data_IF_241804694171
#
_entry.id   IF_241804694171
#
_cell.length_a   1.000
_cell.length_b   1.000
_cell.length_c   1.000
_cell.angle_alpha   90.00
_cell.angle_beta   90.00
_cell.angle_gamma   90.00
#
_symmetry.space_group_name_H-M   'P 1'
#
loop_
_entity.id
_entity.type
_entity.pdbx_description
1 polymer ?
#
# COMPACT_ATOMS: atom_id res chain seq x y z
N UNK A 1 37.45 -2.33 3.43
CA UNK A 1 37.08 -1.12 3.66
C UNK A 1 35.61 -0.91 3.85
N UNK A 2 34.99 -0.14 3.87
CA UNK A 2 32.94 0.64 4.38
C UNK A 2 33.23 1.55 4.92
N UNK A 3 32.55 2.19 4.91
CA UNK A 3 32.80 3.66 5.46
C UNK A 3 31.93 3.39 7.15
N UNK A 4 32.24 3.71 8.11
CA UNK A 4 32.05 3.51 9.28
C UNK A 4 30.05 3.32 9.31
N UNK A 5 29.45 4.31 9.07
CA UNK A 5 27.90 3.91 9.10
C UNK A 5 27.61 2.79 8.31
N UNK A 6 27.87 2.20 7.42
CA UNK A 6 27.75 0.89 6.94
C UNK A 6 27.64 -0.14 7.79
N UNK A 7 29.14 -0.01 8.64
CA UNK A 7 29.09 -0.87 9.66
C UNK A 7 27.83 -0.83 10.62
N UNK A 8 27.79 -0.04 11.14
CA UNK A 8 26.36 0.81 12.73
C UNK A 8 25.76 -0.24 11.66
N UNK A 9 25.03 -0.07 10.71
CA UNK A 9 23.90 -0.58 9.96
C UNK A 9 24.11 -2.08 10.35
N UNK A 10 25.19 -2.75 9.96
CA UNK A 10 25.10 -4.15 9.71
C UNK A 10 25.18 -5.05 11.57
N UNK A 11 25.71 -3.74 12.39
CA UNK A 11 25.29 -4.01 13.92
C UNK A 11 23.67 -4.09 14.36
N UNK A 12 23.05 -3.02 14.20
CA UNK A 12 21.58 -2.44 14.42
C UNK A 12 21.12 -3.70 13.43
N UNK A 13 21.08 -4.33 11.97
CA UNK A 13 20.64 -5.79 11.73
C UNK A 13 20.82 -6.65 12.31
N UNK A 14 22.42 -7.04 13.03
CA UNK A 14 22.48 -8.21 13.83
C UNK A 14 21.65 -8.09 14.92
N UNK A 15 21.47 -6.64 15.38
CA UNK A 15 20.82 -6.60 16.66
C UNK A 15 19.29 -7.45 16.64
N UNK A 16 18.56 -7.08 15.21
CA UNK A 16 17.52 -7.42 15.22
C UNK A 16 16.88 -9.03 15.47
N UNK A 17 18.08 -9.76 15.37
CA UNK A 17 17.93 -10.97 15.82
C UNK A 17 18.75 -11.64 17.17
N UNK A 18 18.67 -11.09 17.93
CA UNK A 18 18.58 -10.93 19.49
C UNK A 18 17.15 -11.19 20.06
N UNK A 19 17.20 -11.98 21.35
CA UNK A 19 15.94 -12.33 22.11
C UNK A 19 15.63 -11.26 22.71
N UNK A 20 16.31 -10.30 22.91
CA UNK A 20 15.73 -8.89 23.73
C UNK A 20 14.95 -8.25 23.31
N UNK A 21 14.12 -8.01 21.66
CA UNK A 21 13.67 -6.99 20.86
C UNK A 21 12.14 -7.57 21.38
N UNK A 22 11.03 -6.91 20.94
CA UNK A 22 9.94 -7.08 20.83
C UNK A 22 9.86 -7.21 19.63
N UNK A 23 8.30 -8.18 18.54
CA UNK A 23 8.30 -8.03 17.21
C UNK A 23 8.35 -6.93 16.33
N UNK A 24 7.96 -5.92 17.09
CA UNK A 24 7.84 -4.60 16.82
C UNK A 24 8.89 -3.66 16.08
N UNK A 25 9.94 -3.72 17.32
CA UNK A 25 11.44 -3.12 17.54
C UNK A 25 12.24 -3.96 16.52
N UNK A 26 11.64 -5.25 16.60
CA UNK A 26 12.60 -5.94 15.39
C UNK A 26 12.34 -6.19 14.21
N UNK A 27 10.98 -5.58 13.27
CA UNK A 27 10.78 -5.03 11.95
C UNK A 27 10.93 -3.57 11.82
N UNK A 28 11.01 -2.59 12.75
CA UNK A 28 11.46 -1.35 12.89
C UNK A 28 12.65 -1.58 12.48
N UNK A 29 13.61 -2.02 13.52
CA UNK A 29 15.45 -2.13 13.07
C UNK A 29 16.03 -2.65 11.62
N UNK A 30 14.65 -3.84 10.92
CA UNK A 30 15.33 -4.29 9.68
C UNK A 30 14.76 -3.18 8.56
N UNK A 31 13.56 -2.67 8.67
CA UNK A 31 13.18 -2.25 7.62
C UNK A 31 14.16 -0.61 7.66
N UNK A 32 14.51 0.02 8.61
CA UNK A 32 15.19 1.57 9.36
C UNK A 32 16.50 1.12 8.48
N UNK A 33 17.26 -0.10 9.03
CA UNK A 33 19.04 -0.74 8.40
C UNK A 33 19.12 -0.65 6.95
N UNK A 34 17.82 -1.28 6.41
CA UNK A 34 17.57 -1.40 4.41
C UNK A 34 17.27 -0.20 4.36
N UNK A 35 16.53 0.16 4.56
CA UNK A 35 16.25 1.70 3.79
C UNK A 35 17.65 3.21 3.99
N UNK A 36 18.28 3.23 5.12
CA UNK A 36 19.27 3.83 5.41
C UNK A 36 20.59 3.14 4.37
N UNK A 37 20.81 1.86 4.32
CA UNK A 37 21.90 1.40 3.77
C UNK A 37 21.34 1.48 1.92
N UNK A 38 20.19 1.84 1.81
CA UNK A 38 19.96 1.93 -0.22
C UNK A 38 19.99 3.36 0.01
N UNK A 39 19.69 4.67 0.43
CA UNK A 39 20.37 5.75 0.65
C UNK A 39 21.45 6.25 0.34
N UNK A 40 22.67 5.20 1.67
CA UNK A 40 24.00 4.96 1.33
C UNK A 40 24.53 4.95 -0.37
N UNK A 41 23.80 3.47 -0.14
CA UNK A 41 24.35 2.63 -1.97
C UNK A 41 23.90 3.60 -3.54
N UNK A 42 23.31 4.43 -2.80
CA UNK A 42 22.82 6.03 -3.89
C UNK A 42 23.40 6.82 -3.64
N UNK A 43 23.81 6.62 -2.90
CA UNK A 43 25.40 8.02 -2.73
C UNK A 43 24.58 9.13 -1.96
N UNK A 44 23.53 9.00 -1.00
CA UNK A 44 23.27 10.07 -0.57
C UNK A 44 23.85 10.50 1.00
N UNK A 45 24.78 10.85 0.55
CA UNK A 45 25.77 10.79 2.51
C UNK A 45 25.65 12.02 2.82
N UNK A 46 24.84 13.68 2.40
CA UNK A 46 25.17 14.42 2.54
C UNK A 46 24.43 14.65 4.21
N UNK A 47 24.02 13.81 4.52
CA UNK A 47 23.54 13.89 6.09
C UNK A 47 24.53 13.55 6.87
N UNK A 48 25.06 12.65 6.37
CA UNK A 48 25.94 11.68 7.04
C UNK A 48 27.42 12.54 7.95
N UNK A 49 27.81 12.77 9.21
CA UNK A 49 28.69 13.34 10.07
C UNK A 49 30.21 12.69 9.21
N UNK A 50 31.31 13.53 9.21
CA UNK A 50 32.65 13.21 9.31
C UNK A 50 33.22 11.98 9.69
N UNK A 51 32.83 11.58 10.74
CA UNK A 51 32.99 10.19 11.43
C UNK A 51 32.30 9.21 11.07
N UNK A 52 31.32 9.27 10.53
CA UNK A 52 30.17 8.50 9.86
C UNK A 52 30.97 7.74 8.66
N UNK A 53 31.47 8.95 7.95
CA UNK A 53 31.91 9.03 6.41
C UNK A 53 34.24 7.89 6.58
N UNK A 54 34.03 7.97 7.64
CA UNK A 54 35.57 6.77 8.11
C UNK A 54 35.68 5.61 7.40
N UNK A 55 36.55 5.38 6.58
CA UNK A 55 36.75 3.98 6.35
C UNK A 55 37.21 2.97 7.46
N UNK A 56 36.16 1.99 7.93
CA UNK A 56 36.88 0.98 8.79
C UNK A 56 36.75 -0.39 8.09
N UNK A 57 37.74 -0.89 8.82
CA UNK A 57 37.43 -2.44 8.45
C UNK A 57 36.66 -3.12 8.93
N UNK A 58 35.85 -3.64 7.54
CA UNK A 58 34.14 -4.39 7.95
C UNK A 58 34.50 -6.15 8.33
N UNK A 59 35.80 -6.59 8.48
CA UNK A 59 35.67 -8.08 8.80
C UNK A 59 35.16 -8.36 10.07
N UNK A 60 34.96 -7.41 10.88
CA UNK A 60 34.68 -7.59 12.58
C UNK A 60 32.82 -7.78 12.81
N UNK A 61 32.22 -6.57 12.15
CA UNK A 61 31.16 -6.50 12.06
C UNK A 61 30.11 -7.33 11.07
N UNK A 62 30.60 -7.53 10.00
CA UNK A 62 30.58 -8.82 9.26
C UNK A 62 30.52 -10.23 9.73
N UNK A 63 31.79 -10.65 10.67
CA UNK A 63 31.49 -11.76 10.99
C UNK A 63 30.55 -11.46 12.21
N UNK A 64 30.15 -10.93 13.16
CA UNK A 64 29.07 -10.52 14.03
C UNK A 64 27.73 -11.07 13.54
N UNK A 65 27.72 -10.04 12.08
CA UNK A 65 26.34 -10.32 11.86
C UNK A 65 25.76 -11.54 11.01
N UNK A 66 26.76 -12.31 10.18
CA UNK A 66 26.92 -13.61 9.64
C UNK A 66 26.14 -14.60 10.91
N UNK A 67 27.44 -14.28 12.02
CA UNK A 67 27.39 -15.27 12.72
C UNK A 67 25.80 -15.33 13.56
N UNK A 68 25.65 -14.06 13.89
CA UNK A 68 24.08 -13.63 14.01
C UNK A 68 22.82 -14.40 13.77
N UNK A 69 22.94 -13.94 12.21
CA UNK A 69 21.90 -14.82 11.18
C UNK A 69 22.21 -16.03 11.36
N UNK A 70 23.37 -16.80 11.26
CA UNK A 70 23.32 -18.29 11.31
C UNK A 70 22.80 -19.06 12.31
N UNK A 71 22.81 -18.27 13.38
CA UNK A 71 22.68 -18.71 14.65
C UNK A 71 20.97 -18.61 15.11
N UNK A 72 19.80 -17.91 13.67
CA UNK A 72 18.92 -17.85 13.92
C UNK A 72 17.80 -19.22 13.49
N UNK A 73 18.87 -20.17 12.26
CA UNK A 73 18.52 -21.49 11.89
C UNK A 73 17.88 -22.04 12.97
N UNK A 74 18.51 -22.31 14.04
CA UNK A 74 18.10 -23.11 15.37
C UNK A 74 17.40 -22.53 16.53
N UNK A 75 16.64 -21.53 16.22
CA UNK A 75 15.64 -21.04 17.24
C UNK A 75 14.55 -21.06 16.69
N UNK A 76 14.06 -21.04 18.62
CA UNK A 76 12.30 -21.46 18.57
C UNK A 76 11.46 -20.13 18.17
N UNK A 77 11.44 -19.09 18.62
CA UNK A 77 11.33 -17.81 18.15
C UNK A 77 11.15 -17.32 16.70
N UNK A 78 9.79 -17.50 16.79
CA UNK A 78 8.20 -17.20 15.73
C UNK A 78 9.08 -15.72 15.05
N UNK A 79 9.02 -14.70 15.98
CA UNK A 79 9.31 -13.17 15.63
C UNK A 79 10.55 -13.09 14.98
N UNK A 80 11.55 -14.38 14.69
CA UNK A 80 13.11 -14.29 14.68
C UNK A 80 13.05 -14.83 13.14
N UNK A 81 12.37 -15.85 13.61
CA UNK A 81 12.05 -16.49 12.40
C UNK A 81 11.55 -15.70 11.20
N UNK A 82 10.50 -14.83 11.21
CA UNK A 82 9.65 -13.95 10.34
C UNK A 82 11.05 -13.18 9.80
N UNK A 83 11.28 -12.09 10.87
CA UNK A 83 12.32 -11.20 10.35
C UNK A 83 13.31 -11.14 9.79
N UNK A 84 14.03 -12.98 9.87
CA UNK A 84 14.90 -13.60 9.07
C UNK A 84 14.13 -13.71 7.64
N UNK A 85 12.86 -13.78 7.74
CA UNK A 85 12.78 -14.49 5.99
C UNK A 85 11.68 -12.96 5.57
N UNK A 86 11.78 -12.29 6.38
CA UNK A 86 11.75 -10.86 5.48
C UNK A 86 12.89 -10.28 4.91
N UNK A 87 13.96 -10.60 5.56
CA UNK A 87 15.41 -9.40 5.20
C UNK A 87 16.07 -10.52 4.20
N UNK A 88 15.43 -12.02 4.16
CA UNK A 88 15.64 -12.97 2.96
C UNK A 88 15.06 -12.68 1.47
N UNK A 89 13.93 -12.14 2.08
CA UNK A 89 13.43 -11.74 0.27
C UNK A 89 13.58 -10.39 0.16
N UNK A 90 13.71 -9.84 0.72
CA UNK A 90 14.13 -7.92 0.43
C UNK A 90 15.48 -8.52 -0.18
N UNK A 91 16.31 -9.22 0.17
CA UNK A 91 17.69 -9.10 -0.13
C UNK A 91 17.62 -9.74 -1.88
N UNK A 92 16.94 -11.02 -1.82
CA UNK A 92 16.21 -11.69 -2.97
C UNK A 92 15.80 -10.67 -3.94
N UNK A 93 14.88 -9.60 -3.61
CA UNK A 93 14.45 -9.15 -4.79
C UNK A 93 13.88 -8.15 -4.03
N UNK A 94 15.32 -6.68 -3.93
CA UNK A 94 14.73 -5.09 -2.95
C UNK A 94 14.41 -4.59 -4.12
N UNK A 95 13.85 -4.43 -5.23
CA UNK A 95 13.18 -3.27 -5.83
C UNK A 95 11.35 -4.06 -5.64
N UNK A 96 11.00 -5.15 -5.30
CA UNK A 96 9.62 -4.99 -4.79
C UNK A 96 9.43 -4.63 -3.90
N UNK A 97 10.14 -4.29 -2.71
CA UNK A 97 10.18 -3.42 -1.04
C UNK A 97 10.69 -2.04 -1.56
N UNK A 98 10.91 -1.25 -2.58
CA UNK A 98 11.37 0.18 -3.19
C UNK A 98 12.86 0.04 -2.84
N UNK A 99 13.40 -0.85 -2.80
CA UNK A 99 15.10 -0.32 -2.55
C UNK A 99 16.19 -0.69 -3.93
N UNK A 100 16.51 0.26 -4.11
CA UNK A 100 17.76 -0.48 -5.48
C UNK A 100 18.05 -1.57 -5.24
N UNK A 101 18.99 -2.06 -6.42
CA UNK A 101 19.36 -3.02 -6.64
C UNK A 101 21.14 -3.93 -6.20
N UNK A 102 21.32 -2.51 -6.27
CA UNK A 102 22.51 -2.63 -5.52
C UNK A 102 22.27 -2.89 -3.58
N UNK A 103 21.37 -3.00 -3.66
CA UNK A 103 20.90 -4.05 -2.00
C UNK A 103 21.42 -5.17 -2.54
N UNK A 104 21.00 -6.03 -3.33
CA UNK A 104 21.30 -7.00 -3.67
C UNK A 104 22.93 -7.67 -3.78
N UNK A 105 23.64 -6.51 -4.54
CA UNK A 105 25.34 -6.94 -4.26
C UNK A 105 26.26 -6.43 -3.43
N UNK A 106 25.28 -5.73 -2.17
CA UNK A 106 25.79 -5.27 -0.92
C UNK A 106 25.89 -6.65 -0.41
N UNK A 107 24.92 -7.24 -0.15
CA UNK A 107 24.65 -8.67 0.59
C UNK A 107 24.73 -10.32 -0.57
N UNK A 108 25.63 -9.87 -1.78
CA UNK A 108 25.94 -10.97 -2.09
C UNK A 108 26.76 -11.64 -1.58
N UNK A 109 28.52 -10.90 -0.79
CA UNK A 109 28.93 -12.04 -0.43
C UNK A 109 28.42 -12.69 0.74
N UNK A 110 27.06 -12.75 1.84
CA UNK A 110 26.67 -13.21 2.35
C UNK A 110 25.58 -14.14 2.20
N UNK A 111 25.20 -14.14 0.75
CA UNK A 111 24.22 -14.94 0.09
C UNK A 111 23.75 -16.54 0.74
N UNK A 112 25.39 -17.10 0.95
CA UNK A 112 25.70 -18.77 1.14
C UNK A 112 24.73 -18.90 2.73
N UNK A 113 24.73 -17.88 3.97
CA UNK A 113 24.13 -17.77 4.81
C UNK A 113 22.59 -17.69 4.82
N UNK A 114 22.00 -16.93 4.08
CA UNK A 114 20.80 -16.38 3.97
C UNK A 114 19.66 -17.44 3.15
N UNK A 115 20.43 -17.86 1.81
CA UNK A 115 19.93 -18.62 1.17
C UNK A 115 19.31 -20.00 1.52
N UNK A 116 19.33 -20.82 2.43
CA UNK A 116 19.73 -22.03 2.18
C UNK A 116 17.92 -21.95 3.13
N UNK A 117 17.22 -21.85 2.69
CA UNK A 117 15.67 -22.02 3.28
C UNK A 117 15.25 -23.33 1.96
N UNK A 118 15.16 -24.27 2.21
CA UNK A 118 14.81 -25.38 0.97
C UNK A 118 13.37 -25.32 1.91
N UNK A 119 11.98 -25.53 0.78
CA UNK A 119 10.97 -25.78 1.31
C UNK A 119 9.93 -24.53 0.89
N UNK A 120 9.19 -24.34 -0.12
CA UNK A 120 7.62 -24.26 0.06
C UNK A 120 7.31 -23.01 1.24
N UNK A 121 7.44 -21.48 0.99
CA UNK A 121 6.21 -20.81 0.78
C UNK A 121 6.32 -19.75 0.22
N UNK A 122 7.03 -19.60 -0.50
CA UNK A 122 7.38 -18.19 -1.21
C UNK A 122 7.15 -17.20 -1.22
N UNK A 123 5.68 -17.23 -2.06
CA UNK A 123 4.58 -16.30 -1.79
C UNK A 123 3.71 -15.58 -0.83
N UNK A 124 3.21 -16.61 0.40
CA UNK A 124 2.75 -16.50 1.31
C UNK A 124 3.84 -15.74 2.43
N UNK A 125 5.47 -15.99 1.71
CA UNK A 125 6.44 -15.41 2.67
C UNK A 125 6.37 -13.57 2.11
N UNK A 126 6.51 -13.51 0.91
CA UNK A 126 6.31 -12.20 0.18
C UNK A 126 5.41 -11.45 0.43
N UNK A 127 4.20 -12.17 0.52
CA UNK A 127 2.78 -10.87 0.99
C UNK A 127 2.90 -10.45 2.71
N UNK A 128 3.44 -11.64 3.12
CA UNK A 128 3.98 -10.96 4.76
C UNK A 128 4.74 -10.53 5.04
N UNK A 129 5.88 -10.03 3.90
CA UNK A 129 6.75 -9.22 4.30
C UNK A 129 6.39 -7.46 3.82
N UNK A 130 5.58 -7.50 2.32
CA UNK A 130 5.28 -6.60 2.26
C UNK A 130 4.27 -5.95 2.89
N UNK A 131 3.21 -6.76 3.38
CA UNK A 131 2.52 -6.40 5.12
C UNK A 131 2.98 -5.68 6.23
N UNK A 132 4.01 -6.44 6.48
CA UNK A 132 5.01 -5.87 7.45
C UNK A 132 5.42 -4.14 6.78
N UNK A 133 6.27 -4.21 5.63
CA UNK A 133 6.83 -3.20 5.42
C UNK A 133 6.05 -2.03 5.35
N UNK A 134 4.33 -2.59 4.75
CA UNK A 134 3.35 -1.15 5.06
C UNK A 134 3.32 -0.91 6.07
N UNK A 135 2.69 -1.95 7.48
CA UNK A 135 2.63 -1.18 8.49
C UNK A 135 3.81 -0.19 8.81
N UNK A 136 5.16 -0.74 8.98
CA UNK A 136 6.15 0.01 8.99
C UNK A 136 6.41 1.27 8.69
N UNK A 137 5.83 1.67 7.11
CA UNK A 137 6.11 2.84 6.59
C UNK A 137 4.67 3.57 6.79
N UNK A 138 3.78 3.16 7.49
CA UNK A 138 2.60 3.90 8.16
C UNK A 138 3.15 4.83 9.24
N UNK A 139 3.66 3.52 10.29
CA UNK A 139 3.98 4.55 11.63
C UNK A 139 4.99 5.11 11.21
N UNK A 140 5.96 4.69 10.34
CA UNK A 140 7.51 6.02 10.47
C UNK A 140 7.02 7.00 9.60
N UNK A 141 5.99 6.93 9.09
CA UNK A 141 5.92 8.29 7.91
C UNK A 141 4.25 9.24 8.18
N UNK A 142 3.80 8.32 8.65
CA UNK A 142 2.09 9.15 9.15
C UNK A 142 2.13 8.88 10.55
N UNK A 143 3.52 8.47 11.69
CA UNK A 143 3.40 8.81 13.30
C UNK A 143 1.80 8.19 13.70
N UNK A 144 1.42 7.30 13.33
CA UNK A 144 -0.09 6.31 13.57
C UNK A 144 0.52 5.81 14.81
N UNK A 145 -0.44 6.15 15.99
CA UNK A 145 -0.43 4.95 16.97
C UNK A 145 -1.16 3.89 16.18
N UNK A 146 -0.03 2.96 15.86
CA UNK A 146 -0.85 1.33 15.23
C UNK A 146 -1.18 0.55 16.30
N UNK A 147 -2.54 0.53 16.78
CA UNK A 147 -3.32 -0.14 17.68
C UNK A 147 -3.48 -1.42 17.01
N UNK A 148 -3.54 -1.72 15.59
CA UNK A 148 -3.55 -2.96 14.54
C UNK A 148 -4.13 -3.66 15.51
N UNK A 149 -3.64 -5.20 16.36
CA UNK A 149 -4.48 -6.60 16.72
C UNK A 149 -4.59 -6.09 18.23
N UNK A 150 -4.00 -5.21 18.76
CA UNK A 150 -4.00 -5.04 20.23
C UNK A 150 -4.93 -3.35 20.62
N UNK A 151 -6.01 -3.22 19.00
CA UNK A 151 -6.95 -2.56 19.75
C UNK A 151 -8.34 -3.21 20.42
N UNK A 152 -8.53 -2.30 21.11
CA UNK A 152 -9.35 -3.20 22.54
C UNK A 152 -10.46 -3.47 21.96
N UNK A 153 -11.02 -2.68 20.77
CA UNK A 153 -12.48 -2.47 20.41
C UNK A 153 -12.83 -2.33 19.14
N UNK A 154 -13.72 -3.17 18.46
CA UNK A 154 -14.32 -2.39 16.86
C UNK A 154 -14.05 -0.78 16.56
N UNK A 155 -15.04 -0.29 17.93
CA UNK A 155 -15.02 0.54 17.92
C UNK A 155 -14.09 1.91 17.03
N UNK A 156 -12.63 1.38 17.32
CA UNK A 156 -11.55 2.46 17.23
C UNK A 156 -11.47 2.30 15.34
N UNK A 157 -11.71 1.27 14.83
CA UNK A 157 -12.20 1.34 13.35
C UNK A 157 -12.85 1.77 12.75
N UNK A 158 -14.00 1.77 13.21
CA UNK A 158 -15.27 2.57 12.50
C UNK A 158 -14.99 4.46 12.81
N UNK A 159 -14.09 4.56 14.11
CA UNK A 159 -13.94 6.22 14.31
C UNK A 159 -12.77 6.17 12.94
N UNK A 160 -11.65 5.56 12.76
CA UNK A 160 -11.34 5.72 11.78
C UNK A 160 -11.77 5.67 10.37
N UNK A 161 -12.96 5.14 9.99
CA UNK A 161 -13.29 4.83 9.39
C UNK A 161 -14.00 6.30 8.81
N UNK A 162 -14.56 6.70 9.99
CA UNK A 162 -15.36 7.91 9.93
C UNK A 162 -14.72 9.33 9.33
N UNK A 163 -13.26 8.58 9.93
CA UNK A 163 -12.45 10.45 9.69
C UNK A 163 -11.45 10.06 8.34
N UNK A 164 -11.68 8.89 7.41
CA UNK A 164 -10.61 8.84 6.55
C UNK A 164 -9.60 8.07 6.79
N UNK A 165 -9.70 7.24 7.80
CA UNK A 165 -8.21 6.58 8.32
C UNK A 165 -8.42 5.93 8.10
N UNK A 166 -8.12 5.26 6.43
CA UNK A 166 -8.21 3.79 6.16
C UNK A 166 -6.72 2.89 6.45
N UNK A 167 -5.61 3.64 6.72
CA UNK A 167 -4.16 2.85 7.33
C UNK A 167 -4.82 1.93 8.95
N UNK A 168 -5.58 2.66 9.75
CA UNK A 168 -6.20 1.99 10.91
C UNK A 168 -7.42 1.05 10.15
N UNK A 169 -8.23 1.54 9.69
CA UNK A 169 -9.40 0.87 9.27
C UNK A 169 -9.27 -0.80 8.77
N UNK A 170 -8.30 -0.40 7.59
CA UNK A 170 -7.54 -1.82 6.90
C UNK A 170 -6.99 -2.72 7.45
N UNK A 171 -7.05 -3.06 8.85
CA UNK A 171 -6.63 -3.53 9.38
C UNK A 171 -7.71 -4.24 10.55
N UNK A 172 -8.94 -4.05 10.43
CA UNK A 172 -10.12 -3.90 10.93
C UNK A 172 -10.30 -5.85 11.05
N UNK A 173 -9.87 -6.63 9.77
CA UNK A 173 -10.87 -7.91 9.32
C UNK A 173 -9.21 -8.72 10.34
N UNK A 174 -8.47 -8.17 10.00
CA UNK A 174 -7.01 -9.04 10.96
C UNK A 174 -7.16 -9.32 12.18
N UNK A 175 -7.97 -7.95 12.61
CA UNK A 175 -8.58 -7.82 14.20
C UNK A 175 -9.25 -8.84 14.62
N UNK A 176 -10.52 -8.78 14.11
CA UNK A 176 -10.83 -10.10 13.99
C UNK A 176 -10.57 -11.39 13.81
N UNK A 177 -9.77 -11.46 13.29
CA UNK A 177 -9.47 -12.73 13.00
C UNK A 177 -8.19 -12.91 13.64
N UNK A 178 -7.48 -12.45 14.76
CA UNK A 178 -6.56 -12.33 15.60
C UNK A 178 -7.61 -12.73 17.27
N UNK A 179 -8.35 -11.90 17.28
CA UNK A 179 -9.35 -12.24 18.42
C UNK A 179 -9.61 -13.66 18.69
N UNK A 180 -10.63 -13.87 17.40
CA UNK A 180 -11.03 -14.87 17.31
C UNK A 180 -10.27 -16.48 17.12
N UNK A 181 -9.03 -16.41 16.37
CA UNK A 181 -7.96 -17.20 17.12
C UNK A 181 -7.47 -17.39 18.05
N UNK A 182 -7.72 -16.95 19.41
CA UNK A 182 -7.84 -17.46 20.83
C UNK A 182 -8.08 -18.70 20.87
N UNK A 183 -7.11 -19.23 21.78
CA UNK A 183 -7.85 -20.89 21.95
C UNK A 183 -9.14 -21.14 23.22
N UNK A 184 -8.94 -20.08 23.75
CA UNK A 184 -10.65 -20.02 24.84
C UNK A 184 -11.53 -19.77 23.45
N UNK A 185 -11.32 -19.35 22.46
CA UNK A 185 -12.46 -18.93 21.56
C UNK A 185 -12.89 -19.94 20.68
N UNK A 186 -11.50 -20.49 20.35
CA UNK A 186 -11.61 -21.54 18.76
C UNK A 186 -10.45 -22.55 19.48
N UNK A 187 -10.94 -23.40 20.22
CA UNK A 187 -10.37 -24.45 20.70
C UNK A 187 -9.96 -25.46 19.77
N UNK A 188 -10.44 -25.75 19.27
CA UNK A 188 -10.15 -26.77 17.93
C UNK A 188 -9.23 -26.33 16.70
N UNK A 189 -8.86 -24.66 16.85
CA UNK A 189 -7.85 -24.16 16.07
C UNK A 189 -8.49 -24.06 14.54
N UNK A 190 -9.46 -23.95 14.39
CA UNK A 190 -10.53 -24.30 12.96
C UNK A 190 -9.79 -22.85 12.23
N UNK A 191 -9.20 -23.29 11.43
CA UNK A 191 -9.06 -21.88 10.03
C UNK A 191 -10.59 -21.32 10.07
N UNK A 192 -10.12 -19.66 9.92
CA UNK A 192 -11.07 -18.56 10.05
C UNK A 192 -11.46 -18.39 9.02
N UNK A 193 -12.39 -19.05 7.98
CA UNK A 193 -12.76 -18.65 6.07
C UNK A 193 -13.18 -17.38 6.13
N UNK A 194 -13.39 -17.18 4.89
CA UNK A 194 -14.10 -16.06 4.39
C UNK A 194 -15.54 -16.04 4.98
N UNK A 195 -16.45 -17.46 5.23
CA UNK A 195 -17.78 -17.42 4.93
C UNK A 195 -17.91 -17.09 6.36
N UNK A 196 -16.60 -17.93 7.59
CA UNK A 196 -16.68 -18.26 8.73
C UNK A 196 -16.12 -16.58 9.42
N UNK A 197 -15.87 -15.76 8.62
CA UNK A 197 -15.11 -14.38 9.48
C UNK A 197 -16.59 -13.39 9.31
N UNK A 198 -17.84 -13.54 8.13
CA UNK A 198 -18.71 -12.75 8.52
C UNK A 198 -19.32 -12.40 9.47
N UNK A 199 -19.91 -13.83 10.23
CA UNK A 199 -21.15 -13.97 11.35
C UNK A 199 -20.10 -12.93 12.46
N UNK A 200 -18.64 -13.08 12.47
CA UNK A 200 -18.20 -12.87 13.53
C UNK A 200 -17.96 -10.97 13.63
N UNK A 201 -17.61 -10.90 12.14
CA UNK A 201 -17.39 -9.35 11.61
C UNK A 201 -18.89 -8.45 12.39
N UNK A 202 -20.25 -9.34 12.00
CA UNK A 202 -21.48 -8.86 12.65
C UNK A 202 -21.83 -8.47 13.72
N UNK A 203 -21.12 -9.24 14.57
CA UNK A 203 -20.96 -9.42 16.12
C UNK A 203 -20.04 -8.37 16.64
N UNK A 204 -19.05 -8.16 16.38
CA UNK A 204 -18.19 -6.87 16.32
C UNK A 204 -18.61 -5.54 16.04
N UNK A 205 -19.26 -5.52 15.54
CA UNK A 205 -19.87 -4.32 14.91
C UNK A 205 -21.28 -3.67 15.30
N UNK A 206 -21.72 -5.07 16.13
CA UNK A 206 -22.86 -4.81 16.56
C UNK A 206 -22.31 -4.06 18.15
N UNK A 207 -21.09 -4.26 18.57
CA UNK A 207 -20.75 -3.43 19.63
C UNK A 207 -20.59 -2.07 19.64
N UNK A 208 -20.57 -2.18 18.64
CA UNK A 208 -19.89 0.12 17.71
C UNK A 208 -21.05 0.83 17.83
N UNK A 209 -21.17 1.54 17.44
CA UNK A 209 -22.33 2.93 17.04
C UNK A 209 -22.21 2.72 15.26
N UNK A 210 -21.69 1.58 14.43
CA UNK A 210 -21.86 2.17 13.61
C UNK A 210 -22.72 2.00 12.66
N UNK A 211 -23.53 2.73 11.85
CA UNK A 211 -24.50 2.72 10.94
C UNK A 211 -24.82 2.90 9.75
N UNK A 212 -26.04 2.91 8.91
CA UNK A 212 -25.86 2.85 7.69
C UNK A 212 -25.04 3.93 6.77
N UNK A 213 -25.53 5.26 7.70
CA UNK A 213 -24.81 6.23 7.47
C UNK A 213 -23.40 6.40 6.45
N UNK A 214 -22.77 5.32 7.88
CA UNK A 214 -21.47 5.23 7.77
C UNK A 214 -20.81 4.15 5.97
N UNK A 215 -21.68 3.67 5.71
CA UNK A 215 -21.64 3.17 4.13
C UNK A 215 -20.68 3.95 2.87
N UNK A 216 -20.91 5.31 3.20
CA UNK A 216 -20.29 5.88 2.33
C UNK A 216 -18.78 5.86 2.40
N UNK A 217 -18.35 6.01 3.32
CA UNK A 217 -16.86 5.75 3.41
C UNK A 217 -16.39 4.23 2.94
N UNK A 218 -17.31 3.31 3.62
CA UNK A 218 -16.88 2.05 3.33
C UNK A 218 -16.71 1.76 1.86
N UNK A 219 -17.93 2.29 1.26
CA UNK A 219 -17.83 2.07 -0.29
C UNK A 219 -16.55 3.01 -0.97
N UNK A 220 -16.13 4.32 -0.55
CA UNK A 220 -15.02 4.92 -0.43
C UNK A 220 -13.91 4.16 -0.61
N UNK A 221 -13.77 3.27 0.57
CA UNK A 221 -12.57 3.08 0.99
C UNK A 221 -12.18 1.42 0.04
N UNK A 222 -13.97 0.46 -0.18
CA UNK A 222 -13.90 -0.42 -1.41
C UNK A 222 -13.40 0.05 -2.67
N UNK A 223 -13.63 0.70 -3.53
CA UNK A 223 -13.14 1.09 -4.53
C UNK A 223 -12.14 2.19 -5.13
N UNK A 224 -11.14 2.36 -3.93
CA UNK A 224 -10.18 3.32 -3.83
C UNK A 224 -8.80 2.38 -3.30
N UNK A 225 -9.55 0.98 -3.01
CA UNK A 225 -8.21 -0.03 -2.21
C UNK A 225 -8.20 -1.14 -3.29
N UNK A 226 -7.32 -2.11 -3.05
CA UNK A 226 -6.90 -3.51 -3.64
C UNK A 226 -6.45 -4.80 -2.65
N UNK A 227 -6.98 -6.00 -3.07
CA UNK A 227 -6.60 -7.15 -2.47
C UNK A 227 -6.76 -6.74 -0.78
N UNK A 228 -6.33 -7.52 -0.04
CA UNK A 228 -6.20 -7.17 1.54
C UNK A 228 -7.20 -5.91 2.20
N UNK A 229 -7.02 -5.23 2.11
CA UNK A 229 -7.81 -4.13 2.26
C UNK A 229 -9.12 -4.03 1.38
N UNK A 230 -9.26 -4.17 0.07
CA UNK A 230 -10.75 -4.08 -0.62
C UNK A 230 -11.42 -5.11 0.43
N UNK A 231 -10.70 -5.82 0.36
CA UNK A 231 -11.50 -7.42 1.07
C UNK A 231 -11.89 -6.85 2.57
N UNK A 232 -11.09 -6.12 3.49
CA UNK A 232 -11.70 -5.78 4.18
C UNK A 232 -11.98 -4.83 4.38
N UNK A 233 -12.75 -4.23 3.18
CA UNK A 233 -13.53 -3.48 3.30
C UNK A 233 -15.46 -3.67 2.68
N UNK A 234 -15.42 -5.04 2.01
CA UNK A 234 -16.06 -6.16 1.71
C UNK A 234 -16.88 -6.67 3.00
N UNK A 235 -15.83 -6.84 4.18
CA UNK A 235 -16.16 -7.78 5.24
C UNK A 235 -17.04 -6.56 5.65
N UNK A 236 -16.46 -5.30 6.45
CA UNK A 236 -17.06 -4.28 6.76
C UNK A 236 -18.55 -3.78 6.48
N UNK A 237 -18.78 -4.23 5.07
CA UNK A 237 -19.83 -4.32 4.45
C UNK A 237 -20.53 -4.71 4.65
N UNK A 238 -20.39 -6.12 4.55
CA UNK A 238 -21.43 -6.83 4.52
C UNK A 238 -21.58 -7.44 6.33
N UNK A 239 -20.49 -6.95 6.65
CA UNK A 239 -20.71 -7.10 8.14
C UNK A 239 -21.59 -5.93 9.00
N UNK A 240 -22.03 -5.10 8.09
CA UNK A 240 -22.92 -4.09 8.60
C UNK A 240 -24.58 -4.52 8.03
N UNK A 241 -24.61 -5.05 6.92
CA UNK A 241 -25.30 -5.62 6.19
C UNK A 241 -26.02 -6.96 7.10
N UNK A 242 -25.17 -7.90 7.40
CA UNK A 242 -25.66 -8.96 8.27
C UNK A 242 -26.10 -8.27 9.17
N UNK A 243 -25.75 -7.25 10.45
CA UNK A 243 -25.96 -6.87 11.52
C UNK A 243 -27.15 -6.24 11.38
N UNK A 244 -27.52 -5.35 10.54
CA UNK A 244 -28.86 -4.38 10.31
C UNK A 244 -29.61 -5.74 9.79
N UNK A 245 -29.22 -6.78 9.17
CA UNK A 245 -30.36 -8.16 9.21
C UNK A 245 -30.81 -8.62 9.77
N UNK A 246 -30.03 -8.87 10.95
CA UNK A 246 -30.40 -9.68 12.39
C UNK A 246 -31.37 -8.44 13.13
N UNK A 247 -31.03 -7.43 13.36
CA UNK A 247 -32.06 -6.06 14.03
C UNK A 247 -33.19 -6.27 13.50
N UNK A 248 -32.86 -6.18 11.79
CA UNK A 248 -34.61 -6.78 11.56
C UNK A 248 -35.33 -7.49 11.39
N UNK A 249 -34.93 -8.73 11.71
CA UNK A 249 -35.21 -10.30 12.50
C UNK A 249 -35.90 -9.80 14.09
N UNK A 250 -35.21 -9.10 14.54
CA UNK A 250 -35.25 -9.14 16.09
C UNK A 250 -36.37 -8.18 16.28
N UNK A 251 -36.29 -7.23 15.31
CA UNK A 251 -37.56 -6.15 15.68
C UNK A 251 -38.86 -6.82 15.45
N UNK A 252 -38.97 -7.67 14.65
CA UNK A 252 -40.04 -8.85 13.93
C UNK A 252 -40.17 -9.40 14.95
N UNK A 253 -39.45 -10.40 15.78
CA UNK A 253 -40.10 -11.33 16.87
C UNK A 253 -39.80 -10.45 17.96
N UNK A 254 -39.54 -8.85 18.42
CA UNK A 254 -40.01 -7.80 19.49
C UNK A 254 -40.70 -7.03 19.26
N UNK A 255 -41.83 -6.70 18.42
CA UNK A 255 -41.80 -5.64 17.73
C UNK A 255 -42.44 -4.33 18.75
N UNK A 256 -42.30 -4.67 20.20
CA UNK A 256 -42.95 -3.72 21.47
C UNK A 256 -41.16 -3.09 21.38
N UNK A 257 -39.91 -3.54 21.60
CA UNK A 257 -38.71 -3.53 21.59
C UNK A 257 -38.10 -2.09 20.65
N UNK A 258 -37.60 -1.12 21.54
CA UNK A 258 -36.93 0.25 20.53
C UNK A 258 -35.80 -0.34 19.95
N UNK A 259 -35.33 0.94 19.19
CA UNK A 259 -33.87 0.19 18.38
C UNK A 259 -32.76 0.38 19.39
N UNK A 260 -32.56 1.00 20.63
CA UNK A 260 -31.81 0.09 21.74
C UNK A 260 -31.64 -0.91 22.20
N UNK A 261 -32.85 -1.51 22.35
CA UNK A 261 -33.53 -2.48 23.19
C UNK A 261 -32.92 -3.83 22.42
N UNK A 262 -33.37 -3.77 20.89
CA UNK A 262 -32.90 -4.68 19.91
C UNK A 262 -30.89 -4.82 19.73
N UNK A 263 -30.63 -3.42 19.54
CA UNK A 263 -29.25 -3.71 19.50
C UNK A 263 -28.70 -4.11 20.81
N UNK A 264 -29.20 -4.32 22.20
CA UNK A 264 -28.53 -4.82 23.00
C UNK A 264 -29.15 -6.37 23.34
N UNK A 265 -30.22 -6.69 22.24
CA UNK A 265 -30.31 -8.26 22.48
C UNK A 265 -29.42 -8.78 21.45
N UNK A 266 -29.21 -7.92 20.68
CA UNK A 266 -27.76 -8.75 19.66
C UNK A 266 -26.33 -9.08 20.35
N UNK A 267 -25.92 -7.79 20.81
CA UNK A 267 -25.36 -7.45 22.56
C UNK A 267 -25.06 -8.99 23.46
N UNK A 268 -26.47 -9.38 23.92
CA UNK A 268 -26.54 -10.50 24.73
C UNK A 268 -25.91 -11.49 24.05
N UNK A 269 -26.49 -11.70 22.35
CA UNK A 269 -26.53 -13.22 22.24
C UNK A 269 -25.13 -13.19 21.69
N UNK A 270 -24.38 -12.14 21.44
CA UNK A 270 -22.83 -12.34 21.56
C UNK A 270 -21.82 -12.55 22.70
N UNK A 271 -22.37 -11.98 23.79
CA UNK A 271 -22.31 -12.36 25.07
C UNK A 271 -22.47 -13.92 25.50
N UNK A 272 -23.88 -14.39 25.35
CA UNK A 272 -23.52 -15.60 25.26
C UNK A 272 -22.52 -16.24 24.21
N UNK A 273 -22.99 -15.88 23.14
CA UNK A 273 -21.51 -16.90 22.17
C UNK A 273 -20.19 -16.97 22.66
N UNK A 274 -20.09 -15.85 23.24
CA UNK A 274 -18.50 -16.06 23.50
C UNK A 274 -18.25 -16.68 25.22
N UNK A 275 -18.99 -17.12 25.96
CA UNK A 275 -19.49 -18.08 26.81
C UNK A 275 -19.31 -19.78 26.67
N UNK A 276 -19.65 -20.04 25.32
CA UNK A 276 -20.01 -21.05 24.41
C UNK A 276 -18.42 -22.03 24.58
N UNK A 277 -18.35 -23.56 24.86
CA UNK A 277 -16.99 -24.32 24.88
C UNK A 277 -16.61 -24.07 23.80
N UNK A 278 -16.93 -23.67 22.77
CA UNK A 278 -16.43 -23.95 21.00
C UNK A 278 -17.40 -22.71 20.60
N UNK A 279 -17.20 -21.38 20.84
CA UNK A 279 -17.66 -20.34 20.18
C UNK A 279 -17.45 -20.04 18.99
N UNK A 280 -16.26 -19.91 18.14
CA UNK A 280 -16.48 -20.49 16.48
C UNK A 280 -16.88 -21.69 16.15
N UNK A 281 -16.78 -22.85 16.57
CA UNK A 281 -17.74 -24.01 16.28
C UNK A 281 -18.78 -23.94 16.03
N UNK A 282 -19.36 -22.99 16.84
CA UNK A 282 -20.91 -23.22 17.17
C UNK A 282 -21.47 -22.24 15.78
N UNK A 283 -20.90 -21.04 15.86
CA UNK A 283 -21.21 -20.23 14.86
C UNK A 283 -20.82 -20.09 13.42
N UNK A 284 -19.59 -21.08 13.52
CA UNK A 284 -19.69 -21.90 12.11
C UNK A 284 -20.80 -22.52 11.35
N UNK A 285 -21.11 -23.43 12.31
CA UNK A 285 -22.16 -24.29 12.04
C UNK A 285 -23.80 -23.55 12.00
N UNK A 286 -24.10 -22.30 12.89
CA UNK A 286 -24.98 -21.71 12.99
C UNK A 286 -25.71 -20.56 12.41
N UNK A 287 -24.56 -20.04 12.16
CA UNK A 287 -24.10 -18.34 11.25
C UNK A 287 -25.60 -18.11 12.39
N UNK A 288 -25.71 -16.41 11.75
CA UNK A 288 -26.43 -15.72 12.26
C UNK A 288 -27.64 -15.97 11.94
N UNK A 289 -28.89 -16.44 12.37
CA UNK A 289 -30.77 -16.37 11.61
C UNK A 289 -30.86 -15.08 11.55
N UNK A 290 -31.48 -14.90 10.70
CA UNK A 290 -32.79 -14.15 9.49
C UNK A 290 -33.17 -14.29 8.69
N UNK A 291 -34.28 -13.66 8.32
CA UNK A 291 -35.14 -14.71 7.17
C UNK A 291 -34.60 -13.83 5.84
N UNK A 292 -33.53 -14.15 4.48
CA UNK A 292 -33.30 -13.41 3.45
C UNK A 292 -34.24 -12.60 2.51
N UNK A 293 -35.42 -12.97 2.49
CA UNK A 293 -36.17 -12.70 2.09
C UNK A 293 -37.37 -11.10 2.56
N UNK A 294 -37.40 -11.47 4.03
CA UNK A 294 -38.11 -10.78 4.57
C UNK A 294 -37.21 -9.58 5.41
N UNK A 295 -36.17 -9.84 6.48
CA UNK A 295 -35.20 -9.41 6.99
C UNK A 295 -34.50 -8.66 6.61
N UNK A 296 -33.92 -8.75 4.93
CA UNK A 296 -33.12 -7.95 4.47
C UNK A 296 -33.12 -6.73 4.38
N UNK A 297 -32.43 -5.69 4.40
CA UNK A 297 -32.49 -4.03 4.87
C UNK A 297 -31.89 -3.70 3.40
N UNK A 298 -32.15 -2.80 2.91
CA UNK A 298 -31.76 -1.96 1.59
C UNK A 298 -30.75 -0.75 2.30
N UNK A 299 -29.53 -1.16 1.87
CA UNK A 299 -28.38 0.19 2.15
C UNK A 299 -28.21 0.80 0.92
N UNK A 300 -28.76 0.49 -0.26
CA UNK A 300 -28.38 1.18 -1.18
C UNK A 300 -28.54 3.48 -1.43
N UNK A 301 -29.36 3.89 -0.61
CA UNK A 301 -29.48 5.12 -0.51
C UNK A 301 -28.55 5.76 0.50
N UNK A 302 -27.85 4.75 1.38
CA UNK A 302 -26.53 4.98 1.87
C UNK A 302 -24.98 5.51 0.98
N UNK A 303 -25.38 4.96 0.48
CA UNK A 303 -23.89 5.17 -0.46
C UNK A 303 -24.21 5.41 -2.31
N UNK A 304 -24.89 5.96 -2.20
CA UNK A 304 -25.17 7.16 -3.41
C UNK A 304 -23.87 8.13 -4.02
N UNK A 305 -23.68 7.96 -4.93
CA UNK A 305 -22.39 8.81 -5.43
C UNK A 305 -22.28 9.95 -5.05
N UNK A 306 -23.38 10.98 -4.41
CA UNK A 306 -23.49 12.07 -3.75
C UNK A 306 -22.87 12.19 -2.32
N UNK A 307 -23.30 11.00 -1.67
CA UNK A 307 -22.94 10.52 -0.57
C UNK A 307 -21.51 10.40 -0.16
N UNK A 308 -21.21 9.58 -1.33
CA UNK A 308 -19.96 9.00 -1.21
C UNK A 308 -18.79 10.25 -1.77
N UNK A 309 -19.13 11.14 -2.71
CA UNK A 309 -18.36 12.23 -3.08
C UNK A 309 -18.27 13.48 -1.83
N UNK A 310 -19.38 13.54 -0.70
CA UNK A 310 -19.65 14.78 -0.15
C UNK A 310 -18.36 14.14 1.33
N UNK A 311 -18.48 12.49 1.72
CA UNK A 311 -17.65 12.05 2.61
C UNK A 311 -16.35 12.03 2.15
N UNK A 312 -15.62 11.97 0.72
CA UNK A 312 -14.40 12.37 0.29
C UNK A 312 -13.83 13.45 0.26
N UNK A 313 -15.19 14.67 0.35
CA UNK A 313 -14.49 16.34 -0.10
C UNK A 313 -14.26 16.29 1.28
N UNK A 314 -14.93 15.65 2.58
CA UNK A 314 -15.38 16.38 3.73
C UNK A 314 -13.75 16.16 4.37
N UNK A 315 -13.74 15.14 3.95
CA UNK A 315 -12.25 13.88 4.53
C UNK A 315 -11.13 13.81 3.76
N UNK A 316 -11.08 14.45 2.83
CA UNK A 316 -9.72 14.23 1.20
C UNK A 316 -8.49 14.35 1.82
N UNK A 317 -8.22 15.15 2.59
CA UNK A 317 -6.34 15.32 3.29
C UNK A 317 -6.34 13.74 4.17
N UNK A 318 -7.12 13.13 4.83
CA UNK A 318 -6.83 12.12 5.91
C UNK A 318 -6.90 10.67 4.87
N UNK A 319 -7.79 10.72 3.62
CA UNK A 319 -8.40 9.94 2.83
C UNK A 319 -7.22 9.88 2.07
N UNK A 320 -6.91 11.04 1.52
CA UNK A 320 -5.69 10.78 0.44
C UNK A 320 -4.60 10.61 1.33
N UNK A 321 -3.79 11.21 2.81
CA UNK A 321 -3.04 10.98 3.01
C UNK A 321 -2.92 9.13 3.19
N UNK A 322 -3.68 8.40 3.87
CA UNK A 322 -3.80 7.13 4.27
C UNK A 322 -3.53 6.53 3.07
N UNK A 323 -4.46 6.59 1.98
CA UNK A 323 -4.25 5.63 0.39
C UNK A 323 -2.94 6.09 -0.26
N UNK A 324 -2.10 7.17 -0.06
CA UNK A 324 -0.92 7.01 -0.52
C UNK A 324 0.18 5.93 -0.22
N UNK A 325 -0.22 5.54 1.17
CA UNK A 325 0.47 4.68 2.22
C UNK A 325 -0.30 3.15 1.48
N UNK A 326 -1.47 3.03 1.67
CA UNK A 326 -1.68 2.03 1.19
C UNK A 326 -1.29 1.37 -0.14
N UNK A 327 -2.08 2.20 -1.27
CA UNK A 327 -1.92 1.53 -2.77
C UNK A 327 -0.62 2.00 -3.65
N UNK A 328 0.36 2.82 -2.72
CA UNK A 328 1.65 2.66 -3.68
C UNK A 328 2.59 1.81 -3.39
N UNK A 329 2.93 0.73 -4.73
CA UNK A 329 3.79 0.07 -4.67
C UNK A 329 4.87 0.13 -4.56
N UNK A 330 6.25 -0.50 -4.33
CA UNK A 330 7.48 -0.16 -4.48
C UNK A 330 8.30 0.99 -3.80
N UNK A 331 7.45 1.74 -3.19
CA UNK A 331 7.92 3.29 -2.51
C UNK A 331 8.92 3.12 -1.41
N UNK A 332 9.61 3.92 -1.27
CA UNK A 332 10.49 4.04 -0.17
C UNK A 332 9.79 5.39 0.83
N UNK A 333 10.46 5.71 1.98
CA UNK A 333 9.82 6.76 2.54
C UNK A 333 10.04 7.84 2.28
N UNK A 334 11.03 8.24 1.42
CA UNK A 334 11.45 9.31 0.73
C UNK A 334 10.23 9.51 -0.50
N UNK A 335 9.80 8.65 -0.65
CA UNK A 335 8.61 8.57 -2.14
C UNK A 335 7.85 9.01 -1.70
N UNK A 336 7.18 8.35 -0.64
CA UNK A 336 6.11 8.26 0.17
C UNK A 336 6.15 10.05 0.77
N UNK A 337 6.83 10.66 1.23
CA UNK A 337 7.07 11.97 1.95
C UNK A 337 6.93 12.98 0.67
N UNK A 338 7.25 12.26 -0.41
CA UNK A 338 7.24 13.63 -1.72
C UNK A 338 5.97 13.42 -1.98
N UNK A 339 5.35 12.37 -2.17
CA UNK A 339 3.82 12.68 -2.83
C UNK A 339 2.53 13.32 -1.63
N UNK A 340 3.34 12.83 -0.17
CA UNK A 340 2.41 13.75 0.51
C UNK A 340 2.97 15.01 0.65
N UNK A 341 3.90 15.79 0.38
CA UNK A 341 3.98 17.01 -0.07
C UNK A 341 3.30 17.14 -1.86
N UNK A 342 3.11 16.34 -2.36
CA UNK A 342 2.59 17.27 -3.89
C UNK A 342 0.89 17.05 -3.01
N UNK A 343 0.53 16.01 -2.25
CA UNK A 343 -0.82 16.04 -2.04
C UNK A 343 -1.35 17.49 -1.28
N UNK A 344 -0.24 17.96 -0.42
CA UNK A 344 -0.21 19.00 0.25
C UNK A 344 -0.74 20.58 -0.58
N UNK A 345 0.28 20.28 -2.09
CA UNK A 345 -0.01 21.27 -2.63
C UNK A 345 -0.83 21.39 -3.29
N UNK A 346 -1.48 20.49 -4.02
CA UNK A 346 -2.43 20.18 -4.75
C UNK A 346 -4.07 20.51 -4.12
N UNK A 347 -3.99 20.08 -2.41
CA UNK A 347 -5.33 20.06 -1.71
C UNK A 347 -5.29 21.87 -1.34
N UNK A 348 -3.94 22.37 -0.99
CA UNK A 348 -4.25 24.07 -0.73
C UNK A 348 -4.57 24.57 -2.14
N UNK A 349 -4.04 24.30 -3.47
CA UNK A 349 -4.34 24.42 -4.66
C UNK A 349 -6.53 24.45 -5.03
N UNK A 350 -7.06 23.53 -4.32
CA UNK A 350 -8.38 23.72 -4.90
C UNK A 350 -9.27 23.95 -3.55
N UNK A 351 -8.62 23.99 -2.41
CA UNK A 351 -9.29 24.82 -1.73
C UNK A 351 -9.27 26.46 -1.98
N UNK A 352 -8.15 26.67 -2.06
CA UNK A 352 -8.10 28.01 -2.69
C UNK A 352 -8.97 28.13 -3.59
N UNK A 353 -9.32 27.19 -4.45
CA UNK A 353 -10.18 27.73 -5.94
C UNK A 353 -11.63 27.70 -5.45
N UNK A 354 -12.07 26.90 -4.33
CA UNK A 354 -13.38 26.65 -4.19
C UNK A 354 -13.90 27.87 -3.10
N UNK A 355 -12.76 28.52 -2.68
CA UNK A 355 -13.23 29.78 -1.53
C UNK A 355 -13.12 30.95 -2.49
N UNK A 356 -12.46 31.14 -3.75
CA UNK A 356 -12.58 32.21 -4.62
C UNK A 356 -13.40 31.78 -5.78
N UNK A 357 -14.46 31.46 -6.00
CA UNK A 357 -14.71 31.38 -7.53
C UNK A 357 -15.25 32.58 -7.92
N UNK A 358 -14.28 32.43 -9.31
CA UNK A 358 -14.84 33.90 -10.54
C UNK A 358 -16.38 34.12 -9.99
N UNK A 359 -16.83 35.47 -10.16
CA UNK A 359 -18.46 35.82 -9.85
C UNK A 359 -19.24 35.04 -10.80
N UNK A 360 -18.76 34.89 -12.40
CA UNK A 360 -19.03 33.71 -13.53
C UNK A 360 -18.24 32.79 -13.51
N UNK A 361 -18.64 31.32 -13.13
CA UNK A 361 -17.92 30.24 -13.40
C UNK A 361 -17.72 29.96 -14.39
N UNK A 362 -16.36 30.43 -15.63
CA UNK A 362 -16.08 29.88 -16.47
C UNK A 362 -15.69 28.27 -16.91
N UNK A 363 -16.29 27.98 -18.12
CA UNK A 363 -15.73 26.35 -18.46
C UNK A 363 -14.46 26.25 -17.94
N UNK A 364 -13.22 26.60 -18.15
CA UNK A 364 -11.86 26.97 -17.85
C UNK A 364 -11.49 26.85 -16.68
N UNK A 365 -12.58 27.66 -15.15
CA UNK A 365 -12.32 27.34 -14.31
C UNK A 365 -12.59 25.61 -13.75
N UNK A 366 -13.91 25.73 -14.31
CA UNK A 366 -14.41 23.90 -14.20
C UNK A 366 -13.56 23.23 -14.23
N UNK A 367 -12.40 23.41 -15.70
CA UNK A 367 -11.98 22.09 -16.25
C UNK A 367 -10.26 22.39 -15.17
N UNK A 368 -9.96 23.57 -14.87
CA UNK A 368 -8.52 23.57 -13.94
C UNK A 368 -9.07 22.77 -12.45
N UNK A 369 -10.36 23.14 -11.65
CA UNK A 369 -10.60 22.54 -10.88
C UNK A 369 -10.22 20.78 -10.58
N UNK A 370 -11.19 19.98 -12.05
CA UNK A 370 -11.67 19.15 -11.84
C UNK A 370 -9.89 18.38 -12.02
N UNK A 371 -9.48 19.24 -13.01
CA UNK A 371 -8.09 18.57 -13.37
C UNK A 371 -7.19 18.61 -11.84
N UNK A 372 -6.87 19.82 -11.11
CA UNK A 372 -6.57 19.27 -9.84
C UNK A 372 -7.60 18.30 -8.82
N UNK A 373 -8.82 18.10 -8.99
CA UNK A 373 -9.61 17.02 -8.25
C UNK A 373 -8.86 15.32 -8.59
N UNK A 374 -8.98 15.58 -10.23
CA UNK A 374 -7.71 14.31 -10.94
C UNK A 374 -6.58 13.70 -10.24
N UNK A 375 -5.74 14.61 -10.19
CA UNK A 375 -4.46 14.81 -9.47
C UNK A 375 -4.49 13.82 -8.27
N UNK A 376 -5.74 14.62 -7.57
CA UNK A 376 -5.62 13.76 -5.76
C UNK A 376 -6.34 12.16 -5.74
N UNK A 377 -6.78 11.77 -7.48
CA UNK A 377 -7.62 10.85 -7.52
C UNK A 377 -6.62 9.52 -8.06
N UNK A 378 -5.63 10.44 -8.86
CA UNK A 378 -4.34 9.94 -9.29
C UNK A 378 -3.51 9.17 -8.26
N UNK A 379 -3.19 10.70 -6.79
CA UNK A 379 -2.72 9.63 -5.79
C UNK A 379 -3.00 8.87 -4.55
N UNK A 380 -4.74 8.97 -5.13
CA UNK A 380 -5.29 7.90 -4.14
C UNK A 380 -5.37 6.73 -4.62
N UNK A 381 -5.87 6.10 -5.62
CA UNK A 381 -5.41 4.81 -6.87
C UNK A 381 -4.61 4.69 -6.43
N UNK A 382 -3.38 4.87 -6.65
CA UNK A 382 -2.17 4.31 -6.08
C UNK A 382 -1.46 3.72 -7.22
N UNK A 383 -0.34 3.61 -7.57
CA UNK A 383 0.28 2.16 -8.55
C UNK A 383 1.86 2.65 -8.62
N UNK A 384 2.34 2.36 -9.67
CA UNK A 384 3.95 2.98 -9.73
C UNK A 384 4.47 4.27 -9.91
N UNK A 385 4.82 5.02 -8.95
CA UNK A 385 5.42 6.15 -8.87
C UNK A 385 6.35 6.80 -10.30
N UNK A 386 6.50 5.90 -11.16
CA UNK A 386 7.45 6.58 -12.55
C UNK A 386 6.63 6.56 -13.46
N UNK A 387 5.61 5.08 -13.48
CA UNK A 387 4.70 5.00 -15.02
C UNK A 387 3.20 5.69 -14.70
N UNK A 388 3.17 5.74 -13.75
CA UNK A 388 1.65 6.22 -13.20
C UNK A 388 1.45 7.39 -12.65
N UNK A 389 1.84 7.26 -11.42
CA UNK A 389 1.85 8.68 -10.96
C UNK A 389 2.01 10.18 -11.27
N UNK A 390 3.58 10.13 -11.25
CA UNK A 390 3.98 11.43 -12.37
C UNK A 390 3.47 12.03 -13.90
N UNK A 391 3.46 10.67 -14.38
CA UNK A 391 2.81 11.04 -15.63
C UNK A 391 1.38 11.40 -15.63
N UNK A 392 0.33 10.71 -14.70
CA UNK A 392 -0.66 11.55 -14.76
C UNK A 392 -0.79 12.41 -13.99
N UNK A 393 -0.13 12.91 -12.92
CA UNK A 393 0.26 14.09 -12.63
C UNK A 393 0.46 15.38 -13.35
N UNK A 394 1.41 14.98 -13.95
CA UNK A 394 2.00 15.91 -15.34
C UNK A 394 0.67 16.12 -16.43
N UNK A 395 0.18 14.78 -16.74
CA UNK A 395 -1.18 15.28 -17.73
C UNK A 395 -2.28 16.19 -17.16
N UNK A 396 -2.46 16.20 -15.79
CA UNK A 396 -3.34 16.98 -15.66
C UNK A 396 -3.16 18.50 -14.78
N UNK A 397 -1.49 18.47 -14.69
CA UNK A 397 -0.88 20.01 -14.81
C UNK A 397 -1.44 20.64 -16.26
N UNK A 398 -0.73 19.88 -17.45
CA UNK A 398 -0.80 20.26 -18.56
C UNK A 398 -2.19 20.86 -18.94
N UNK A 399 -3.34 20.22 -18.67
CA UNK A 399 -4.85 20.69 -18.80
C UNK A 399 -4.69 22.01 -17.90
N UNK A 400 -4.34 22.27 -16.18
CA UNK A 400 -4.69 23.57 -15.70
C UNK A 400 -3.76 24.75 -17.04
N UNK A 401 -2.37 24.22 -17.35
CA UNK A 401 -1.82 25.32 -17.82
C UNK A 401 -2.70 25.65 -19.19
N UNK A 402 -2.97 24.88 -19.71
CA UNK A 402 -4.14 25.24 -20.88
C UNK A 402 -5.19 26.12 -20.84
N UNK A 403 -5.46 25.99 -19.62
CA UNK A 403 -7.36 26.44 -19.06
C UNK A 403 -6.94 27.95 -18.86
N UNK A 404 -5.71 29.00 -19.36
CA UNK A 404 -6.13 30.04 -18.42
C UNK A 404 -5.30 30.25 -17.29
N UNK A 405 -4.67 29.49 -16.76
CA UNK A 405 -4.41 29.84 -15.17
C UNK A 405 -3.66 31.26 -14.79
N UNK A 406 -4.45 31.64 -13.87
CA UNK A 406 -4.10 33.08 -12.55
C UNK A 406 -2.25 32.92 -12.12
N UNK A 407 -1.96 33.74 -12.10
CA UNK A 407 -0.12 33.60 -11.59
C UNK A 407 -0.18 33.24 -10.30
N UNK A 408 -1.07 32.73 -9.18
CA UNK A 408 -0.75 31.92 -8.09
C UNK A 408 -0.55 30.37 -9.02
N UNK A 409 -1.72 29.97 -9.55
CA UNK A 409 -1.73 28.51 -10.59
C UNK A 409 -0.41 28.19 -11.15
N UNK A 410 0.46 29.59 -12.05
CA UNK A 410 1.70 29.00 -12.62
C UNK A 410 2.39 28.77 -11.81
N UNK A 411 2.63 29.41 -10.30
CA UNK A 411 3.65 29.54 -9.44
C UNK A 411 3.34 27.79 -8.44
N UNK A 412 2.12 27.21 -8.16
CA UNK A 412 1.62 25.54 -8.35
C UNK A 412 2.49 24.93 -9.51
N UNK A 413 2.49 25.25 -11.13
CA UNK A 413 2.62 24.78 -11.95
C UNK A 413 4.40 24.39 -11.96
N UNK A 414 4.77 25.68 -11.70
CA UNK A 414 6.48 25.48 -12.01
C UNK A 414 6.75 24.48 -10.78
N UNK A 415 6.42 24.76 -9.31
CA UNK A 415 7.32 24.00 -8.63
C UNK A 415 6.61 22.59 -8.84
N UNK A 416 5.24 21.94 -9.25
CA UNK A 416 5.08 20.54 -9.98
C UNK A 416 5.45 20.17 -10.36
N UNK A 417 6.09 20.80 -12.09
CA UNK A 417 6.88 20.78 -12.76
C UNK A 417 8.37 20.39 -12.36
N UNK A 418 9.42 21.15 -11.58
CA UNK A 418 10.28 20.84 -10.68
C UNK A 418 10.60 19.53 -10.25
N UNK A 419 9.55 20.03 -9.35
CA UNK A 419 9.42 18.15 -8.35
C UNK A 419 9.64 16.66 -9.02
N UNK A 420 8.57 16.94 -10.59
CA UNK A 420 7.79 15.61 -11.02
C UNK A 420 9.24 15.45 -11.94
N UNK A 421 10.69 16.29 -12.48
CA UNK A 421 11.22 16.24 -13.05
C UNK A 421 12.42 16.08 -13.00
N UNK A 422 12.79 16.23 -11.46
CA UNK A 422 13.66 15.44 -10.69
C UNK A 422 13.82 14.36 -10.29
N UNK A 423 12.64 13.99 -10.71
CA UNK A 423 12.48 12.33 -10.49
C UNK A 423 12.57 11.57 -11.74
N UNK A 424 13.13 11.99 -12.87
CA UNK A 424 13.99 11.40 -14.38
C UNK A 424 14.84 10.31 -13.70
N UNK A 425 14.53 9.04 -14.53
CA UNK A 425 15.59 8.35 -14.07
C UNK A 425 17.17 8.91 -14.29
N UNK A 426 17.95 9.10 -13.58
CA UNK A 426 19.49 9.53 -13.51
C UNK A 426 20.13 7.93 -14.26
N UNK A 427 19.86 9.07 -15.73
CA UNK A 427 20.74 7.87 -16.77
C UNK A 427 22.42 7.75 -15.60
N UNK A 428 22.69 6.78 -14.80
CA UNK A 428 23.63 6.74 -14.16
C UNK A 428 24.58 7.14 -15.37
N UNK A 429 25.24 7.65 -14.23
CA UNK A 429 27.02 8.23 -15.37
C UNK A 429 27.75 6.81 -15.84
N UNK A 430 27.77 5.75 -15.78
CA UNK A 430 28.44 4.85 -16.31
C UNK A 430 27.36 4.79 -17.61
N UNK A 431 26.21 4.39 -17.85
CA UNK A 431 25.13 4.55 -19.17
C UNK A 431 25.27 5.94 -19.73
N UNK A 432 25.66 7.05 -19.11
CA UNK A 432 26.06 8.23 -19.81
C UNK A 432 27.42 8.17 -20.18
N UNK A 433 28.35 7.37 -20.42
CA UNK A 433 29.44 7.27 -20.41
C UNK A 433 29.75 6.26 -21.60
N UNK A 434 28.51 5.26 -21.32
CA UNK A 434 28.64 4.06 -22.07
C UNK A 434 27.67 4.27 -23.51
N UNK A 435 26.95 5.18 -23.31
CA UNK A 435 26.16 5.98 -24.52
C UNK A 435 26.88 6.90 -25.48
N UNK A 436 27.90 7.63 -24.61
CA UNK A 436 28.66 8.64 -25.33
C UNK A 436 29.81 7.39 -25.93
N UNK A 437 30.51 6.54 -25.20
CA UNK A 437 31.53 5.51 -25.95
C UNK A 437 31.03 4.93 -27.51
N UNK A 438 29.49 4.64 -27.15
CA UNK A 438 28.65 3.51 -28.60
C UNK A 438 28.61 4.63 -29.24
N UNK A 439 28.32 5.92 -29.14
CA UNK A 439 28.12 7.48 -30.15
C UNK A 439 29.81 7.37 -30.99
N UNK A 440 30.49 7.28 -30.10
CA UNK A 440 31.93 7.17 -30.45
C UNK A 440 32.74 6.09 -31.68
N UNK A 441 31.95 5.22 -30.87
CA UNK A 441 32.32 3.76 -31.80
C UNK A 441 31.45 4.06 -33.41
N UNK A 442 30.07 4.47 -33.12
CA UNK A 442 29.79 4.71 -34.71
C UNK A 442 30.02 6.17 -35.06
N UNK A 443 30.19 6.70 -34.81
CA UNK A 443 30.99 7.88 -35.61
C UNK A 443 32.37 7.79 -35.89
N UNK A 444 33.29 6.19 -35.65
CA UNK A 444 34.29 6.72 -35.88
C UNK A 444 34.04 5.00 -37.19
N UNK A 445 33.21 3.88 -36.69
CA UNK A 445 32.86 3.36 -37.67
C UNK A 445 32.19 3.88 -39.81
N UNK A 446 31.81 5.10 -39.32
CA UNK A 446 30.99 5.71 -40.67
C UNK A 446 32.55 6.07 -41.70
N UNK A 447 33.31 6.95 -40.37
CA UNK A 447 34.44 7.30 -41.20
C UNK A 447 35.92 6.09 -41.92
N UNK A 448 35.54 4.65 -41.97
CA UNK A 448 36.32 3.84 -42.13
C UNK A 448 35.46 2.98 -43.06
N UNK A 449 34.77 3.38 -44.18
CA UNK A 449 34.41 2.52 -45.47
C UNK A 449 35.49 2.76 -46.45
N UNK A 450 36.04 2.03 -47.18
CA UNK A 450 36.79 2.23 -48.30
C UNK A 450 35.69 2.57 -49.51
N UNK A 451 36.56 3.81 -49.85
CA UNK A 451 35.77 4.07 -51.67
C UNK A 451 35.89 2.91 -52.25
N UNK A 452 34.93 2.98 -53.36
CA UNK A 452 35.14 2.42 -55.12
C UNK A 452 35.32 0.85 -54.64
N UNK A 453 33.72 -0.04 -55.78
CA UNK A 453 33.49 1.00 -56.75
C UNK A 453 32.26 0.06 -57.47
N UNK A 454 31.96 0.72 -58.60
CA UNK A 454 30.81 0.80 -59.45
C UNK A 454 30.73 -0.81 -60.32
N UNK A 455 29.64 -1.47 -59.95
CA UNK A 455 28.80 -1.96 -61.06
C UNK A 455 27.99 -3.38 -60.83
N UNK A 456 26.73 -3.03 -62.15
CA UNK A 456 26.12 -4.12 -62.64
C UNK A 456 25.06 -3.97 -61.90
N UNK A 457 23.66 -3.86 -62.78
CA UNK A 457 21.96 -3.79 -62.75
C UNK A 457 22.16 -5.32 -62.85
N UNK A 458 20.90 -6.10 -61.90
CA UNK A 458 20.07 -7.37 -62.53
C UNK A 458 19.19 -6.59 -61.33
N UNK A 459 17.79 -6.50 -61.94
CA UNK A 459 16.40 -6.71 -62.77
C UNK A 459 15.86 -7.92 -62.16
N UNK A 460 14.30 -7.67 -61.25
CA UNK A 460 13.55 -8.91 -61.30
C UNK A 460 13.16 -8.50 -59.66
N UNK A 461 11.95 -8.35 -59.39
CA UNK A 461 10.82 -8.76 -60.00
C UNK A 461 9.56 -8.04 -58.69
N UNK A 462 8.08 -7.71 -59.04
CA UNK A 462 6.94 -8.03 -58.17
C UNK A 462 6.34 -8.61 -58.89
N UNK A 463 5.09 -9.22 -58.49
CA UNK A 463 4.34 -8.89 -57.32
C UNK A 463 3.56 -10.56 -56.69
N UNK A 464 2.79 -10.71 -56.23
CA UNK A 464 1.26 -10.20 -55.52
C UNK A 464 1.08 -10.59 -54.34
N UNK A 465 1.13 -10.00 -53.42
CA UNK A 465 -0.94 -9.73 -53.04
C UNK A 465 -1.21 -10.79 -52.23
N UNK A 466 -1.91 -10.38 -50.99
CA UNK A 466 -2.55 -11.21 -50.58
C UNK A 466 -3.89 -10.16 -49.36
N UNK A 467 -4.91 -9.39 -49.61
CA UNK A 467 -5.51 -8.84 -48.34
C UNK A 467 -6.36 -10.05 -47.20
N UNK A 468 -7.14 -8.67 -46.71
CA UNK A 468 -8.17 -9.20 -45.52
C UNK A 468 -7.69 -10.78 -44.75
N UNK A 469 -8.22 -10.82 -43.75
CA UNK A 469 -9.23 -10.17 -42.48
C UNK A 469 -9.02 -11.37 -41.09
N UNK A 470 -9.66 -10.54 -40.05
CA UNK A 470 -10.16 -10.89 -39.19
C UNK A 470 -10.38 -10.46 -37.67
N UNK A 471 -11.57 -9.21 -38.24
CA UNK A 471 -12.04 -9.33 -36.77
C UNK A 471 -12.32 -10.33 -35.22
N UNK A 472 -12.10 -9.99 -34.42
CA UNK A 472 -13.22 -11.05 -33.07
C UNK A 472 -13.29 -10.10 -32.08
N UNK A 473 -14.59 -9.39 -32.24
CA UNK A 473 -15.61 -8.87 -31.04
C UNK A 473 -15.69 -10.02 -29.41
N UNK A 474 -15.06 -9.74 -28.52
CA UNK A 474 -15.72 -10.04 -27.29
C UNK A 474 -16.60 -9.65 -26.79
N UNK A 475 -17.71 -9.87 -26.50
CA UNK A 475 -19.09 -9.84 -25.83
C UNK A 475 -19.06 -10.74 -24.49
N UNK A 476 -19.40 -9.71 -23.78
CA UNK A 476 -19.50 -10.00 -22.08
C UNK A 476 -20.36 -10.79 -21.26
N UNK A 477 -20.76 -12.31 -20.78
CA UNK A 477 -21.74 -12.83 -20.06
C UNK A 477 -21.43 -12.89 -18.63
#
# INVERSE_FOLDING_TARGET
MMIKRKQEILEELARAFTNELSKEARFDLVFSALFELDKIQKGQITQLSKAQLEEVSNEAATKVFLDRISATTKTNNPDIKTARNILTQIIRDPEAFGLDGKIRSFFLPFAKTFITAKGDVVEEQIVSADLHQRDWMIRKILFIQDLGTNAESAQIFVDALRTGNYAITSKFARWVISKYNDVTLNPARRPIGADDILPLVAYELAQTDIRAEDMAAIMYLYDHTKEDNQYTASLMFSGVQTSLNRQSALQRAYPKDNPSQILMRIRTEHATFLTMDDPVGSLVKEGLSYDHEIDSVNLKEHYEENKITAFAKKNRDSITTHLIALNIKRASPDDINTLLAIKNHIIKYINFSETHPPEKPQQTYTNRLNAAEEMLKILQKGETIKDDIFPGIRAQANIIAMNKPGLRELGFLGWLHNLTDNHKPQISIETAATLKAIDLIVVSQVSELPKEARAKRISQNSPPGDELTNTHTIQYR
#
